data_IF_535497845342
#
_entry.id   IF_535497845342
#
_cell.length_a   1.000
_cell.length_b   1.000
_cell.length_c   1.000
_cell.angle_alpha   90.00
_cell.angle_beta   90.00
_cell.angle_gamma   90.00
#
_symmetry.space_group_name_H-M   'P 1'
#
loop_
_entity.id
_entity.type
_entity.pdbx_description
1 polymer ?
#
# COMPACT_ATOMS: atom_id res chain seq x y z
N UNK A 1 1.34 -11.37 16.41
CA UNK A 1 1.12 -10.35 15.76
C UNK A 1 2.52 -9.70 15.72
N UNK A 2 2.77 -8.85 16.85
CA UNK A 2 4.14 -8.37 16.88
C UNK A 2 5.52 -8.61 16.62
N UNK A 3 5.85 -10.10 16.21
CA UNK A 3 6.93 -11.10 15.88
C UNK A 3 6.47 -10.48 14.36
N UNK A 4 5.84 -10.68 13.59
CA UNK A 4 4.91 -10.57 12.08
C UNK A 4 5.31 -8.96 12.16
N UNK A 5 5.21 -8.10 13.06
CA UNK A 5 5.10 -6.75 12.62
C UNK A 5 6.66 -5.70 12.63
N UNK A 6 7.58 -7.15 13.69
CA UNK A 6 9.13 -6.59 14.06
C UNK A 6 9.74 -7.22 12.77
N UNK A 7 9.81 -8.10 12.13
CA UNK A 7 9.76 -8.78 10.50
C UNK A 7 9.80 -7.40 9.78
N UNK A 8 8.52 -7.12 9.19
CA UNK A 8 8.45 -6.02 8.32
C UNK A 8 8.93 -4.35 8.61
N UNK A 9 8.92 -4.53 9.92
CA UNK A 9 10.29 -2.81 10.60
C UNK A 9 11.30 -3.11 9.69
N UNK A 10 11.90 -4.66 10.36
CA UNK A 10 13.25 -4.91 10.07
C UNK A 10 13.48 -5.16 8.27
N UNK A 11 12.83 -5.57 7.88
CA UNK A 11 12.37 -5.64 6.42
C UNK A 11 12.74 -4.24 5.71
N UNK A 12 11.81 -3.04 6.33
CA UNK A 12 12.06 -2.35 5.28
C UNK A 12 12.90 -1.56 6.42
N UNK A 13 13.15 -1.25 7.37
CA UNK A 13 14.56 -0.73 7.89
C UNK A 13 16.05 -0.84 7.29
N UNK A 14 16.22 -2.07 6.47
CA UNK A 14 17.47 -2.67 6.28
C UNK A 14 17.44 -2.44 4.71
N UNK A 15 16.46 -1.59 4.14
CA UNK A 15 16.30 -1.04 2.96
C UNK A 15 16.48 0.37 2.52
N UNK A 16 17.29 0.74 1.63
CA UNK A 16 17.80 2.21 1.36
C UNK A 16 16.27 3.22 1.70
N UNK A 17 16.68 4.38 1.64
CA UNK A 17 15.15 5.29 1.64
C UNK A 17 14.80 5.80 0.59
N UNK A 18 14.92 4.79 -0.35
CA UNK A 18 14.64 5.02 -1.89
C UNK A 18 12.71 4.79 -2.20
N UNK A 19 12.63 5.03 -3.64
CA UNK A 19 11.48 4.12 -4.08
C UNK A 19 11.74 2.61 -4.40
N UNK A 20 10.67 1.76 -4.01
CA UNK A 20 11.11 0.42 -3.57
C UNK A 20 9.59 -0.09 -4.53
N UNK A 21 10.69 -0.61 -6.09
CA UNK A 21 9.12 -1.09 -6.71
C UNK A 21 8.57 -2.30 -6.11
N UNK A 22 7.54 -2.48 -6.35
CA UNK A 22 6.82 -3.41 -5.79
C UNK A 22 7.18 -5.02 -7.26
N UNK A 23 6.55 -5.62 -6.34
CA UNK A 23 6.69 -7.43 -6.67
C UNK A 23 5.81 -7.36 -8.56
N UNK A 24 6.50 -8.00 -9.67
CA UNK A 24 5.86 -8.41 -10.90
C UNK A 24 5.35 -9.19 -10.77
N UNK A 25 4.30 -9.88 -10.41
CA UNK A 25 3.52 -11.13 -10.27
C UNK A 25 2.56 -11.24 -11.82
N UNK A 26 3.11 -12.48 -12.38
CA UNK A 26 2.73 -13.33 -13.84
C UNK A 26 1.85 -14.44 -13.56
N UNK A 27 0.44 -13.82 -13.95
CA UNK A 27 -0.54 -14.79 -13.66
C UNK A 27 -1.20 -15.62 -15.31
N UNK A 28 -0.90 -16.41 -15.88
CA UNK A 28 -0.95 -17.17 -16.67
C UNK A 28 -3.01 -17.00 -16.27
N UNK A 29 -3.28 -16.94 -18.06
CA UNK A 29 -4.33 -17.23 -17.80
C UNK A 29 -5.53 -16.43 -17.09
N UNK A 30 -5.30 -14.83 -16.89
CA UNK A 30 -5.48 -14.17 -16.10
C UNK A 30 -6.82 -13.33 -17.16
N UNK A 31 -7.11 -13.39 -18.39
CA UNK A 31 -7.53 -12.75 -19.22
C UNK A 31 -9.10 -12.98 -19.05
N UNK A 32 -9.68 -14.38 -18.62
CA UNK A 32 -10.95 -14.45 -18.26
C UNK A 32 -11.50 -14.41 -17.13
N UNK A 33 -10.40 -13.75 -15.90
CA UNK A 33 -10.91 -13.87 -14.69
C UNK A 33 -11.88 -12.67 -14.23
N UNK A 34 -12.77 -12.65 -13.31
CA UNK A 34 -13.90 -11.38 -13.00
C UNK A 34 -13.70 -10.39 -12.20
N UNK A 35 -12.92 -9.69 -12.64
CA UNK A 35 -11.96 -8.17 -12.19
C UNK A 35 -12.63 -7.28 -11.94
N UNK A 36 -13.88 -7.58 -12.40
CA UNK A 36 -14.84 -6.30 -12.13
C UNK A 36 -14.63 -5.36 -10.70
N UNK A 37 -15.36 -6.19 -9.40
CA UNK A 37 -15.07 -6.39 -8.74
C UNK A 37 -14.14 -5.47 -8.37
N UNK A 38 -12.62 -5.59 -7.97
CA UNK A 38 -11.69 -5.42 -7.98
C UNK A 38 -10.76 -4.58 -8.35
N UNK A 39 -11.43 -4.35 -9.13
CA UNK A 39 -11.05 -2.80 -10.18
C UNK A 39 -11.10 -1.81 -10.41
N UNK A 40 -12.55 -1.96 -9.44
CA UNK A 40 -13.63 -0.90 -8.59
C UNK A 40 -12.85 -0.11 -7.35
N UNK A 41 -12.19 -1.76 -6.96
CA UNK A 41 -12.22 -0.82 -5.45
C UNK A 41 -10.62 -0.45 -5.92
N UNK A 42 -9.86 -1.21 -6.65
CA UNK A 42 -8.19 -0.64 -6.56
C UNK A 42 -8.48 1.12 -7.29
N UNK A 43 -9.49 1.16 -8.63
CA UNK A 43 -9.55 2.27 -8.68
C UNK A 43 -9.52 3.76 -7.40
N UNK A 44 -10.72 3.13 -6.29
CA UNK A 44 -10.78 3.91 -5.53
C UNK A 44 -9.43 4.45 -4.54
N UNK A 45 -8.61 3.40 -4.23
CA UNK A 45 -7.41 3.53 -3.84
C UNK A 45 -6.38 4.34 -4.29
N UNK A 46 -6.06 4.04 -5.80
CA UNK A 46 -5.64 5.14 -6.53
C UNK A 46 -6.17 6.41 -6.86
N UNK A 47 -7.10 6.60 -7.01
CA UNK A 47 -7.86 7.89 -6.87
C UNK A 47 -7.77 8.75 -5.66
N UNK A 48 -7.80 8.07 -4.30
CA UNK A 48 -6.90 8.71 -2.82
C UNK A 48 -5.51 8.97 -2.88
N UNK A 49 -4.63 8.30 -3.48
CA UNK A 49 -3.49 8.34 -3.49
C UNK A 49 -3.09 9.50 -4.44
N UNK A 50 -3.72 9.61 -5.76
CA UNK A 50 -3.49 10.88 -6.30
C UNK A 50 -3.68 12.23 -5.87
N UNK A 51 -4.95 11.75 -4.96
CA UNK A 51 -5.77 13.11 -4.32
C UNK A 51 -4.87 13.69 -3.19
N UNK A 52 -4.43 12.71 -2.36
CA UNK A 52 -3.34 13.69 -1.48
C UNK A 52 -1.73 13.80 -2.19
N UNK A 53 -1.31 13.64 -3.42
CA UNK A 53 -0.14 13.72 -3.49
C UNK A 53 -0.26 14.91 -4.85
N UNK A 54 -1.82 15.76 -4.99
CA UNK A 54 -1.74 16.46 -5.78
C UNK A 54 -1.54 17.85 -5.38
N UNK A 55 -0.57 18.56 -5.85
CA UNK A 55 -0.04 19.82 -5.28
C UNK A 55 -1.16 20.75 -4.79
N UNK A 56 -0.80 21.88 -3.48
CA UNK A 56 -1.64 22.51 -2.71
C UNK A 56 -2.44 22.33 -1.64
N UNK A 57 -2.62 21.35 -1.18
CA UNK A 57 -3.67 20.83 0.04
C UNK A 57 -2.63 21.17 1.10
N UNK A 58 -2.99 22.68 1.78
CA UNK A 58 -2.26 22.34 3.06
C UNK A 58 -2.84 21.89 3.92
N UNK A 59 -2.22 21.02 4.67
CA UNK A 59 -2.98 19.69 5.46
C UNK A 59 -2.91 18.33 4.76
N UNK A 60 -2.36 18.25 3.93
CA UNK A 60 -1.82 17.01 2.98
C UNK A 60 -1.65 16.15 4.89
N UNK A 61 -2.63 14.62 3.91
CA UNK A 61 -2.04 13.58 4.95
C UNK A 61 -0.25 12.98 5.00
N UNK A 62 -0.35 12.72 6.17
CA UNK A 62 1.74 11.85 5.77
C UNK A 62 1.72 11.14 5.00
N UNK A 63 0.28 9.68 4.88
CA UNK A 63 0.31 8.85 3.74
C UNK A 63 1.00 9.69 2.43
N UNK A 64 0.79 10.87 2.05
CA UNK A 64 1.19 11.86 0.64
C UNK A 64 2.76 11.09 0.42
N UNK A 65 3.96 11.37 1.75
CA UNK A 65 4.79 11.44 1.48
C UNK A 65 5.56 9.94 1.07
N UNK A 66 4.52 8.92 1.05
CA UNK A 66 5.06 7.61 0.14
C UNK A 66 5.25 7.54 -1.45
N UNK A 67 4.29 8.94 -1.94
CA UNK A 67 3.97 8.85 -3.33
C UNK A 67 3.86 7.29 -3.95
N UNK A 68 2.87 7.05 -3.39
CA UNK A 68 2.99 5.81 -4.19
C UNK A 68 1.87 5.79 -5.49
N UNK A 69 2.47 4.66 -6.40
CA UNK A 69 2.37 4.28 -7.41
C UNK A 69 1.46 3.22 -7.83
N UNK A 70 0.56 3.07 -8.16
CA UNK A 70 0.37 1.65 -9.06
C UNK A 70 0.36 1.65 -10.18
N UNK A 71 1.78 0.18 -10.17
CA UNK A 71 2.71 -0.10 -11.19
C UNK A 71 2.02 -1.95 -11.61
N UNK A 72 1.23 -2.89 -11.22
CA UNK A 72 1.31 -3.67 -11.66
C UNK A 72 0.13 -4.21 -10.86
N UNK A 73 -0.40 -6.12 -11.25
CA UNK A 73 -1.21 -6.69 -10.38
C UNK A 73 -0.74 -6.51 -8.67
N UNK A 74 -1.32 -6.69 -7.83
CA UNK A 74 -1.15 -7.59 -6.30
C UNK A 74 -0.89 -9.14 -6.96
N UNK A 75 0.01 -9.37 -5.73
CA UNK A 75 0.25 -10.32 -5.66
C UNK A 75 -0.62 -11.19 -4.63
N UNK A 76 -0.88 -12.06 -4.28
CA UNK A 76 -1.38 -12.91 -3.15
C UNK A 76 -1.11 -12.19 -1.61
N UNK A 77 -2.21 -11.44 -1.26
CA UNK A 77 -1.82 -10.72 0.04
C UNK A 77 -1.01 -11.48 1.12
N UNK A 78 -0.77 -10.98 1.72
CA UNK A 78 0.11 -11.33 2.96
C UNK A 78 -0.94 -11.46 3.70
N UNK A 79 -1.57 -12.76 4.29
CA UNK A 79 -2.65 -12.54 5.19
C UNK A 79 -2.11 -11.90 5.99
N UNK A 80 -1.41 -11.82 7.21
CA UNK A 80 -1.28 -11.23 8.50
C UNK A 80 -1.35 -9.43 8.26
N UNK A 81 -0.58 -9.18 7.15
CA UNK A 81 -0.60 -7.64 6.82
C UNK A 81 -2.20 -6.95 6.88
N UNK A 82 -3.16 -8.10 6.56
CA UNK A 82 -4.68 -7.61 6.37
C UNK A 82 -5.38 -7.99 7.81
N UNK A 83 -4.91 -8.46 8.60
CA UNK A 83 -5.30 -8.40 10.12
C UNK A 83 -4.33 -8.06 11.45
N UNK A 84 -3.16 -7.02 10.61
CA UNK A 84 -2.93 -6.04 11.87
C UNK A 84 -4.29 -5.30 12.25
N UNK A 85 -4.45 -4.94 13.57
CA UNK A 85 -5.04 -4.11 14.01
C UNK A 85 -3.89 -2.72 14.55
N UNK A 86 -3.87 -1.88 13.54
CA UNK A 86 -3.30 -0.47 13.98
C UNK A 86 -3.20 0.27 15.16
N UNK A 87 -4.10 0.23 15.67
CA UNK A 87 -4.28 0.86 17.14
C UNK A 87 -3.91 0.21 17.74
N UNK A 88 -3.54 -1.16 18.02
CA UNK A 88 -3.09 -2.24 18.36
C UNK A 88 -1.39 -1.91 18.56
N UNK A 89 -0.99 -1.31 17.36
CA UNK A 89 0.36 -0.76 17.09
C UNK A 89 0.93 0.52 17.15
N UNK A 90 0.27 1.02 17.62
CA UNK A 90 0.14 2.91 18.05
C UNK A 90 0.92 2.47 19.07
N UNK A 91 1.53 1.82 20.36
CA UNK A 91 1.67 1.44 21.46
C UNK A 91 2.73 0.05 21.75
N UNK A 92 3.69 0.25 22.02
CA UNK A 92 4.38 -0.39 21.75
C UNK A 92 5.57 -0.50 23.67
N UNK A 93 4.73 -1.30 24.56
CA UNK A 93 5.48 -0.89 25.69
C UNK A 93 5.48 0.42 26.55
N UNK A 94 4.13 0.72 26.18
CA UNK A 94 3.37 1.90 26.82
C UNK A 94 4.59 3.67 25.80
N UNK A 95 5.15 3.20 24.54
CA UNK A 95 5.93 4.21 24.26
C UNK A 95 5.16 4.18 22.71
N UNK A 96 4.93 5.18 21.54
CA UNK A 96 4.49 5.58 20.56
C UNK A 96 5.38 4.50 19.32
N UNK A 97 4.54 3.72 18.98
CA UNK A 97 5.39 3.13 17.76
C UNK A 97 4.75 3.12 16.53
N UNK A 98 4.81 4.41 15.83
CA UNK A 98 4.76 5.15 14.69
C UNK A 98 5.28 3.85 13.42
N UNK A 99 6.51 3.70 13.47
CA UNK A 99 7.56 2.90 12.60
C UNK A 99 6.92 1.68 12.34
N UNK A 100 5.97 0.75 13.34
CA UNK A 100 5.52 -0.29 12.71
C UNK A 100 4.36 -0.38 12.20
N UNK A 101 3.33 1.34 12.68
CA UNK A 101 2.14 1.40 11.46
C UNK A 101 2.76 1.58 10.19
N UNK A 102 3.53 2.08 9.73
CA UNK A 102 4.24 3.05 8.25
C UNK A 102 4.66 1.18 7.74
N UNK A 103 5.39 0.66 8.49
CA UNK A 103 6.09 -0.72 8.39
C UNK A 103 4.58 -2.09 7.14
N UNK A 104 3.54 -2.12 8.03
CA UNK A 104 2.43 -2.59 7.80
C UNK A 104 2.11 -2.06 6.38
N UNK A 105 1.88 -0.70 6.19
CA UNK A 105 1.25 0.52 5.41
C UNK A 105 1.85 -0.33 3.94
N UNK A 106 3.38 0.27 4.16
CA UNK A 106 4.10 -0.38 3.31
C UNK A 106 4.22 -1.61 2.17
N UNK A 107 3.97 -2.78 3.84
CA UNK A 107 3.95 -3.72 3.34
C UNK A 107 2.17 -4.66 2.38
N UNK A 108 1.72 -3.76 2.96
CA UNK A 108 0.54 -3.73 1.67
C UNK A 108 0.76 -2.90 0.60
N UNK A 109 1.25 -2.08 0.39
CA UNK A 109 1.60 -1.08 -0.85
C UNK A 109 2.54 -2.47 -1.30
N UNK A 110 3.35 -2.77 -1.52
CA UNK A 110 3.90 -3.55 -1.52
C UNK A 110 3.62 -5.15 -2.59
N UNK A 111 2.45 -5.49 -1.25
CA UNK A 111 2.25 -6.92 -2.18
C UNK A 111 0.53 -6.04 -2.89
N UNK A 112 0.34 -5.11 -2.81
CA UNK A 112 -1.08 -4.63 -3.27
C UNK A 112 -0.44 -3.88 -5.21
N UNK A 113 0.59 -4.17 -5.73
CA UNK A 113 0.87 -3.38 -6.59
C UNK A 113 1.49 -2.36 -7.08
N UNK A 114 1.83 -1.30 -5.49
CA UNK A 114 2.25 -0.59 -5.60
C UNK A 114 3.71 -0.15 -5.38
N UNK A 115 4.41 0.98 -6.21
CA UNK A 115 5.72 1.65 -5.70
C UNK A 115 5.25 2.99 -4.76
N UNK A 116 6.56 2.95 -3.86
CA UNK A 116 6.11 4.00 -3.36
C UNK A 116 7.80 3.90 -2.68
N UNK A 117 8.22 5.07 -1.86
CA UNK A 117 9.19 5.86 -1.29
C UNK A 117 9.46 5.57 0.32
N UNK A 118 10.24 4.26 0.45
CA UNK A 118 10.34 3.62 1.84
C UNK A 118 10.73 4.67 2.71
N UNK A 119 9.68 4.99 3.61
CA UNK A 119 9.56 5.76 4.66
C UNK A 119 10.33 5.61 5.78
N UNK A 120 10.21 4.34 5.99
CA UNK A 120 10.52 3.29 7.82
C UNK A 120 12.17 4.11 8.31
N UNK A 121 13.22 4.20 6.79
CA UNK A 121 14.75 4.15 7.98
C UNK A 121 15.02 5.65 8.15
N UNK A 122 13.81 6.87 7.81
CA UNK A 122 13.36 7.98 7.86
C UNK A 122 12.83 8.66 8.91
N UNK A 123 11.86 8.17 9.25
CA UNK A 123 10.84 8.22 9.94
C UNK A 123 11.22 8.66 11.52
N UNK A 124 10.88 9.29 12.43
CA UNK A 124 10.87 10.30 13.76
C UNK A 124 12.35 10.74 13.37
N UNK A 125 13.21 10.66 12.49
CA UNK A 125 14.72 10.91 12.61
C UNK A 125 14.86 12.80 12.77
N UNK A 126 13.66 13.26 11.99
CA UNK A 126 13.71 14.90 12.21
C UNK A 126 12.55 15.65 12.95
N UNK A 127 11.78 14.87 13.64
CA UNK A 127 10.69 15.49 14.02
C UNK A 127 10.86 15.20 15.51
N UNK A 128 10.55 16.23 16.60
CA UNK A 128 10.81 15.93 17.79
C UNK A 128 9.77 15.13 18.90
N UNK A 129 9.46 14.47 19.62
CA UNK A 129 8.77 13.91 20.38
C UNK A 129 7.33 14.52 20.87
N UNK A 130 6.99 16.04 20.92
CA UNK A 130 6.09 16.83 21.13
C UNK A 130 5.24 17.13 20.23
N UNK A 131 5.99 17.32 19.15
CA UNK A 131 5.75 17.45 17.09
C UNK A 131 4.83 15.75 16.84
N UNK A 132 5.26 14.73 17.32
CA UNK A 132 4.92 13.48 16.72
C UNK A 132 3.62 13.22 18.39
N UNK A 133 3.59 13.20 19.14
CA UNK A 133 2.35 13.56 19.92
C UNK A 133 1.31 14.32 19.63
N UNK A 134 1.18 15.34 19.06
CA UNK A 134 0.60 16.19 18.53
C UNK A 134 -0.02 15.99 17.33
N UNK A 135 0.45 15.01 16.35
CA UNK A 135 -0.32 14.77 15.06
C UNK A 135 -0.45 13.48 15.44
N UNK A 136 -0.68 12.25 16.38
CA UNK A 136 -0.75 11.42 16.71
C UNK A 136 -2.10 10.93 16.12
N UNK A 137 -3.21 11.27 16.57
CA UNK A 137 -4.90 11.04 16.22
C UNK A 137 -4.73 11.84 14.70
N UNK A 138 -4.38 12.94 13.72
CA UNK A 138 -4.25 12.62 12.29
C UNK A 138 -3.60 11.52 11.52
N UNK A 139 -2.13 11.24 12.33
CA UNK A 139 -1.57 10.15 11.74
C UNK A 139 -2.25 8.95 11.63
N UNK A 140 -2.84 8.46 12.70
CA UNK A 140 -3.84 7.56 12.68
C UNK A 140 -4.67 7.52 11.81
N UNK A 141 -5.18 8.62 12.04
CA UNK A 141 -6.40 9.05 11.36
C UNK A 141 -6.05 8.58 9.40
N UNK A 142 -4.89 8.78 8.94
CA UNK A 142 -4.82 8.86 7.71
C UNK A 142 -4.41 7.34 7.43
N UNK A 143 -3.20 6.62 8.58
CA UNK A 143 -2.71 5.36 8.40
C UNK A 143 -4.23 4.38 8.30
N UNK A 144 -5.03 4.89 8.89
CA UNK A 144 -6.25 3.98 9.33
C UNK A 144 -7.20 3.83 8.16
N UNK A 145 -7.58 4.67 7.49
CA UNK A 145 -7.88 5.44 6.46
C UNK A 145 -7.25 4.48 4.73
N UNK A 146 -5.96 4.91 4.91
CA UNK A 146 -5.33 4.10 3.74
C UNK A 146 -5.01 2.80 3.85
N UNK A 147 -5.16 2.63 5.31
CA UNK A 147 -5.36 0.94 5.65
C UNK A 147 -6.67 0.15 4.95
N UNK A 148 -7.37 0.76 5.82
CA UNK A 148 -8.77 -0.01 5.09
C UNK A 148 -9.22 -0.27 3.73
N UNK A 149 -8.80 1.16 2.77
CA UNK A 149 -8.65 0.77 1.12
C UNK A 149 -7.91 -0.31 0.95
N UNK A 150 -6.61 0.18 1.17
CA UNK A 150 -5.77 -1.50 0.55
C UNK A 150 -6.68 -2.96 1.15
N UNK A 151 -7.21 -2.82 2.46
CA UNK A 151 -7.83 -4.35 2.95
C UNK A 151 -9.07 -4.82 1.64
N UNK A 152 -9.85 -3.45 1.39
CA UNK A 152 -10.38 -3.87 0.31
C UNK A 152 -10.43 -4.08 -0.52
N UNK A 153 -9.47 -3.66 -1.25
CA UNK A 153 -8.92 -3.76 -2.94
C UNK A 153 -8.28 -5.47 -2.62
N UNK A 154 -7.64 -5.60 -1.51
CA UNK A 154 -6.31 -6.90 -1.40
C UNK A 154 -7.28 -8.00 -0.69
N UNK A 155 -8.38 -8.11 -0.38
CA UNK A 155 -9.52 -8.83 -0.28
C UNK A 155 -10.51 -9.15 -0.98
N UNK A 156 -10.96 -8.58 -1.93
CA UNK A 156 -11.11 -8.02 -3.84
C UNK A 156 -9.94 -9.04 -4.44
N UNK A 157 -8.94 -8.81 -4.39
CA UNK A 157 -8.14 -9.61 -5.15
C UNK A 157 -7.66 -10.95 -4.72
N UNK A 158 -7.86 -11.09 -3.50
CA UNK A 158 -7.48 -12.85 -3.03
C UNK A 158 -9.05 -13.30 -3.47
N UNK A 159 -10.41 -12.88 -3.45
CA UNK A 159 -11.14 -13.91 -3.68
C UNK A 159 -11.24 -14.41 -5.08
N UNK A 160 -10.19 -13.89 -5.94
CA UNK A 160 -10.34 -14.31 -7.92
C UNK A 160 -8.88 -14.71 -7.52
N UNK A 161 -7.83 -14.18 -6.79
CA UNK A 161 -6.46 -15.11 -6.98
C UNK A 161 -6.15 -16.34 -6.26
N UNK A 162 -6.97 -16.61 -5.50
CA UNK A 162 -6.86 -17.54 -4.46
C UNK A 162 -6.85 -18.76 -4.81
N UNK A 163 -6.05 -19.68 -4.75
CA UNK A 163 -5.96 -20.84 -5.62
C UNK A 163 -5.32 -21.31 -6.79
N UNK A 164 -4.91 -19.83 -7.39
CA UNK A 164 -4.62 -19.41 -8.88
C UNK A 164 -3.14 -19.67 -8.25
N UNK A 165 -2.08 -20.29 -9.61
CA UNK A 165 -0.76 -20.02 -9.90
C UNK A 165 -0.49 -18.76 -10.11
N UNK A 166 0.66 -18.32 -10.04
CA UNK A 166 1.42 -17.24 -10.87
C UNK A 166 2.93 -17.21 -10.03
N UNK A 167 3.91 -16.86 -10.57
CA UNK A 167 5.42 -16.72 -10.93
C UNK A 167 5.34 -15.10 -9.97
N UNK A 168 6.31 -14.86 -9.84
CA UNK A 168 7.24 -13.49 -9.72
C UNK A 168 8.01 -13.23 -10.67
N UNK A 169 8.12 -12.52 -11.00
CA UNK A 169 9.46 -12.32 -12.21
C UNK A 169 10.81 -11.91 -11.72
N UNK A 170 11.85 -12.61 -12.37
CA UNK A 170 13.16 -11.50 -11.67
C UNK A 170 13.39 -10.06 -12.16
N UNK A 171 14.05 -9.80 -11.52
CA UNK A 171 14.34 -7.78 -11.39
C UNK A 171 14.95 -7.88 -13.07
N UNK A 172 15.39 -8.79 -13.62
CA UNK A 172 16.25 -8.52 -14.85
C UNK A 172 14.64 -8.96 -15.74
N UNK A 173 13.93 -9.27 -16.01
CA UNK A 173 12.90 -8.83 -17.04
C UNK A 173 11.86 -7.58 -16.86
N UNK A 174 11.70 -7.22 -18.08
CA UNK A 174 11.00 -5.62 -18.44
C UNK A 174 9.50 -5.76 -17.14
N UNK A 175 9.62 -4.95 -16.60
CA UNK A 175 8.16 -5.06 -15.56
C UNK A 175 7.33 -4.54 -17.07
N UNK A 176 6.03 -5.36 -16.49
CA UNK A 176 4.79 -4.83 -17.53
C UNK A 176 3.49 -4.46 -16.14
N UNK A 177 3.93 -2.85 -16.94
CA UNK A 177 2.42 -2.20 -16.16
C UNK A 177 1.31 -2.44 -16.85
N UNK A 178 0.22 -2.49 -15.65
CA UNK A 178 -0.99 -2.66 -16.20
C UNK A 178 -1.10 -1.76 -17.34
N UNK A 179 -2.18 -2.09 -18.61
CA UNK A 179 -2.98 -1.57 -19.64
C UNK A 179 -3.40 0.13 -18.97
N UNK A 180 -2.85 1.34 -19.53
CA UNK A 180 -3.51 2.48 -19.16
C UNK A 180 -5.26 2.49 -19.34
N UNK A 181 -5.89 1.34 -20.30
CA UNK A 181 -7.40 1.42 -20.37
C UNK A 181 -7.84 0.78 -19.09
N UNK A 182 -7.25 0.32 -18.52
CA UNK A 182 -7.60 -0.02 -16.92
C UNK A 182 -8.37 1.41 -16.25
N UNK A 183 -7.57 2.33 -16.79
CA UNK A 183 -7.78 3.46 -15.96
C UNK A 183 -8.87 4.39 -16.77
N UNK A 184 -9.54 4.04 -18.33
CA UNK A 184 -10.36 4.88 -18.56
C UNK A 184 -11.35 4.22 -19.20
N UNK A 185 -12.64 4.09 -18.20
CA UNK A 185 -14.00 3.70 -18.51
C UNK A 185 -14.65 4.66 -19.19
N UNK A 186 -14.97 4.35 -20.57
CA UNK A 186 -15.37 5.32 -21.42
C UNK A 186 -16.64 6.03 -21.08
N UNK A 187 -16.86 7.32 -21.03
CA UNK A 187 -18.15 7.52 -21.13
C UNK A 187 -18.70 7.45 -22.12
N UNK A 188 -19.43 6.70 -22.48
CA UNK A 188 -20.19 6.45 -24.28
C UNK A 188 -21.23 6.85 -23.67
N UNK A 189 -21.76 8.30 -23.60
CA UNK A 189 -23.10 8.77 -23.90
C UNK A 189 -23.06 8.57 -25.60
N UNK A 190 -24.13 8.04 -25.81
CA UNK A 190 -24.86 8.22 -27.31
C UNK A 190 -25.40 9.09 -27.27
N UNK A 191 -26.06 9.63 -28.44
CA UNK A 191 -26.99 10.94 -28.64
C UNK A 191 -28.81 10.81 -28.77
#
# INVERSE_FOLDING_TARGET
MRQYVATQVQRWMSREPSVVPPPDPYYPDRHHWPMRNWLLEKKETIRHLRDITSAGNPGRPWTANLRSECLCLPVVADPLALQVDLEELRFVDEARDFTSVIAVLQTMLHDAGYAFLNFVPTWGRTLSPELLAAQDGQFMSDASFLWGLLTIEQVAWDEIAQGRHYSVRRDDAPFQALDPETAKSKTTATP
#
